data_IF_486821755972
#
_entry.id   IF_486821755972
#
_cell.length_a   1.000
_cell.length_b   1.000
_cell.length_c   1.000
_cell.angle_alpha   90.00
_cell.angle_beta   90.00
_cell.angle_gamma   90.00
#
_symmetry.space_group_name_H-M   'P 1'
#
loop_
_entity.id
_entity.type
_entity.pdbx_description
1 polymer ?
#
# COMPACT_ATOMS: atom_id res chain seq x y z
N UNK A 1 -23.86 2.56 12.77
CA UNK A 1 -23.21 1.93 13.03
C UNK A 1 -22.07 1.31 13.39
N UNK A 2 -20.94 1.60 13.79
CA UNK A 2 -19.51 1.29 13.06
C UNK A 2 -19.07 0.70 13.93
N UNK A 3 -18.96 -0.93 13.38
CA UNK A 3 -17.92 -1.82 14.20
C UNK A 3 -16.99 -1.39 14.48
N UNK A 4 -16.11 -1.17 15.68
CA UNK A 4 -14.85 -0.95 15.87
C UNK A 4 -13.84 -2.11 15.62
N UNK A 5 -12.99 -1.83 14.76
CA UNK A 5 -12.04 -3.73 13.83
C UNK A 5 -11.50 -3.68 15.24
N UNK A 6 -11.50 -4.62 16.08
CA UNK A 6 -10.33 -5.40 17.24
C UNK A 6 -9.15 -5.49 16.39
N UNK A 7 -7.80 -4.71 17.02
CA UNK A 7 -6.93 -5.11 16.51
C UNK A 7 -6.30 -5.77 16.59
N UNK A 8 -6.66 -6.98 17.39
CA UNK A 8 -6.42 -8.40 17.50
C UNK A 8 -7.25 -9.15 16.76
N UNK A 9 -8.12 -8.82 15.78
CA UNK A 9 -8.88 -9.73 14.66
C UNK A 9 -8.03 -10.53 13.97
N UNK A 10 -6.41 -10.51 13.55
CA UNK A 10 -5.79 -10.86 12.69
C UNK A 10 -4.34 -10.83 12.93
N UNK A 11 -4.08 -11.43 14.07
CA UNK A 11 -2.65 -11.49 15.03
C UNK A 11 -1.73 -12.35 14.68
N UNK A 12 -1.78 -13.55 13.82
CA UNK A 12 -0.88 -14.01 12.78
C UNK A 12 -1.12 -13.32 11.49
N UNK A 13 -1.96 -12.61 10.93
CA UNK A 13 -1.77 -11.76 9.83
C UNK A 13 -0.75 -10.64 10.15
N UNK A 14 -0.87 -10.16 10.78
CA UNK A 14 -0.28 -9.03 11.79
C UNK A 14 1.74 -9.72 12.17
N UNK A 15 1.74 -10.70 12.75
CA UNK A 15 2.84 -11.62 13.24
C UNK A 15 3.60 -11.95 11.55
N UNK A 16 3.25 -12.23 10.63
CA UNK A 16 3.76 -12.49 9.35
C UNK A 16 3.61 -11.48 8.61
N UNK A 17 3.13 -10.17 8.45
CA UNK A 17 3.46 -9.13 7.86
C UNK A 17 4.10 -8.64 8.36
N UNK A 18 4.80 -8.22 10.04
CA UNK A 18 6.18 -7.87 10.51
C UNK A 18 7.18 -8.88 10.16
N UNK A 19 7.14 -10.11 10.33
CA UNK A 19 8.11 -10.99 9.50
C UNK A 19 8.71 -11.04 8.48
N UNK A 20 7.78 -10.47 7.24
CA UNK A 20 7.93 -10.30 5.79
C UNK A 20 8.71 -8.79 6.08
N UNK A 21 8.30 -7.86 6.74
CA UNK A 21 8.40 -6.23 6.81
C UNK A 21 10.24 -6.38 7.41
N UNK A 22 10.48 -7.28 8.39
CA UNK A 22 11.03 -6.88 9.04
C UNK A 22 12.60 -7.78 8.64
N UNK A 23 12.06 -8.29 7.31
CA UNK A 23 13.22 -9.39 6.34
C UNK A 23 14.41 -8.18 5.97
N UNK A 24 14.15 -6.76 5.49
CA UNK A 24 15.48 -6.29 5.36
C UNK A 24 14.78 -4.40 5.91
N UNK A 25 15.16 -3.85 7.62
CA UNK A 25 14.71 -3.35 7.82
C UNK A 25 15.11 -2.11 7.31
N UNK A 26 16.24 -2.00 6.51
CA UNK A 26 17.00 -0.77 5.78
C UNK A 26 16.12 -0.19 4.69
N UNK A 27 15.43 -0.73 4.17
CA UNK A 27 14.53 -0.57 3.15
C UNK A 27 13.46 0.67 3.42
N UNK A 28 13.17 0.45 5.04
CA UNK A 28 12.25 1.74 5.35
C UNK A 28 13.82 2.47 6.77
N UNK A 29 14.65 3.19 5.94
CA UNK A 29 15.42 3.71 7.05
C UNK A 29 15.88 4.68 6.43
N UNK A 30 15.75 6.44 6.90
CA UNK A 30 16.59 7.48 6.46
C UNK A 30 17.98 7.17 6.81
N UNK A 31 18.80 8.54 6.52
CA UNK A 31 20.18 8.16 6.99
C UNK A 31 20.17 8.62 8.52
N UNK A 32 19.15 9.13 9.22
CA UNK A 32 19.03 9.13 10.58
C UNK A 32 17.70 8.68 11.56
N UNK A 33 16.97 8.10 10.95
CA UNK A 33 16.29 7.24 11.47
C UNK A 33 15.77 5.78 10.85
N UNK A 34 15.18 4.87 11.96
CA UNK A 34 14.76 3.60 11.69
C UNK A 34 13.01 3.79 11.62
N UNK A 35 11.99 4.01 10.51
CA UNK A 35 11.15 4.44 9.83
C UNK A 35 9.78 2.74 10.23
N UNK A 36 10.26 1.56 10.27
CA UNK A 36 9.68 0.54 9.94
C UNK A 36 8.63 0.44 10.75
N UNK A 37 8.48 1.18 12.00
CA UNK A 37 7.22 0.95 12.58
C UNK A 37 6.00 2.14 12.19
N UNK A 38 6.18 3.16 11.50
CA UNK A 38 5.58 3.76 10.55
C UNK A 38 5.03 2.93 9.14
N UNK A 39 6.02 2.38 8.56
CA UNK A 39 5.88 1.44 7.49
C UNK A 39 4.55 0.02 7.90
N UNK A 40 5.07 -0.41 9.16
CA UNK A 40 3.93 -1.36 9.74
C UNK A 40 2.28 -0.76 10.18
N UNK A 41 2.51 0.35 10.48
CA UNK A 41 1.43 1.12 10.69
C UNK A 41 0.46 1.40 9.78
N UNK A 42 1.41 2.17 9.08
CA UNK A 42 0.47 2.24 7.52
C UNK A 42 0.03 1.16 6.74
N UNK A 43 0.58 0.19 6.60
CA UNK A 43 0.14 -1.16 5.80
C UNK A 43 -0.88 -1.94 7.05
N UNK A 44 -0.88 -1.92 7.82
CA UNK A 44 -1.89 -2.63 8.97
C UNK A 44 -2.96 -1.48 9.11
N UNK A 45 -2.89 -0.16 8.64
CA UNK A 45 -3.97 0.64 8.56
C UNK A 45 -4.52 0.17 6.68
N UNK A 46 -4.23 0.12 6.20
CA UNK A 46 -4.30 0.05 4.67
C UNK A 46 -5.30 -1.46 4.58
N UNK A 47 -4.94 -2.56 6.08
CA UNK A 47 -5.73 -3.78 5.95
C UNK A 47 -6.91 -3.83 6.77
N UNK A 48 -6.61 -3.04 7.71
CA UNK A 48 -8.07 -2.52 8.79
C UNK A 48 -8.86 -2.17 8.27
N UNK A 49 -8.57 -0.52 7.69
CA UNK A 49 -9.28 0.71 7.45
C UNK A 49 -10.53 -0.17 5.79
N UNK A 50 -11.85 -0.20 6.28
CA UNK A 50 -12.74 -0.20 5.05
C UNK A 50 -12.42 0.95 3.82
N UNK A 51 -12.00 2.10 4.51
CA UNK A 51 -11.41 2.76 3.49
C UNK A 51 -9.81 3.04 3.22
N UNK A 52 -9.20 3.51 1.89
CA UNK A 52 -7.51 3.61 2.23
C UNK A 52 -7.69 5.43 2.49
N UNK A 53 -8.36 5.95 3.28
CA UNK A 53 -8.17 7.58 3.92
C UNK A 53 -7.14 7.12 4.90
N UNK A 54 -5.99 7.72 5.43
CA UNK A 54 -5.29 8.08 6.35
C UNK A 54 -6.10 8.35 7.71
N UNK A 55 -7.10 8.99 7.88
CA UNK A 55 -8.00 9.82 8.74
C UNK A 55 -8.40 8.36 9.58
N UNK A 56 -9.20 7.38 8.50
CA UNK A 56 -9.83 6.22 9.21
C UNK A 56 -9.12 5.26 9.46
N UNK A 57 -7.66 5.29 9.00
CA UNK A 57 -6.54 4.02 9.49
C UNK A 57 -6.03 4.40 10.92
N UNK A 58 -5.72 5.90 11.43
CA UNK A 58 -5.64 5.89 12.59
C UNK A 58 -6.46 5.66 13.67
N UNK A 59 -7.50 5.67 12.96
CA UNK A 59 -8.47 5.14 14.23
C UNK A 59 -8.54 4.18 14.56
N UNK A 60 -8.03 3.55 13.56
CA UNK A 60 -7.87 1.53 13.82
C UNK A 60 -6.82 1.13 14.38
N UNK A 61 -5.82 2.01 14.15
CA UNK A 61 -4.16 1.51 14.50
C UNK A 61 -3.57 2.23 15.68
N UNK A 62 -3.53 1.46 16.89
CA UNK A 62 -2.95 2.08 17.96
C UNK A 62 -1.56 2.50 18.04
N UNK A 63 -1.42 4.03 18.74
CA UNK A 63 -0.28 4.01 18.86
C UNK A 63 0.11 5.33 17.42
N UNK A 64 -0.35 4.75 16.22
CA UNK A 64 -0.54 5.60 15.29
C UNK A 64 -0.86 6.76 15.22
N UNK A 65 -0.15 7.87 14.49
CA UNK A 65 -0.02 9.01 14.79
C UNK A 65 0.13 9.93 13.03
N UNK A 66 -1.30 10.58 12.63
CA UNK A 66 -1.14 11.03 11.62
C UNK A 66 -0.52 11.87 10.89
N UNK A 67 0.32 12.49 11.08
CA UNK A 67 0.89 13.67 10.77
C UNK A 67 2.56 12.67 10.65
N UNK A 68 2.81 12.35 11.39
CA UNK A 68 4.07 10.89 11.04
C UNK A 68 3.46 9.99 9.92
N UNK A 69 2.62 9.16 10.14
CA UNK A 69 2.33 8.54 8.88
C UNK A 69 2.07 9.28 7.76
N UNK A 70 1.64 10.18 7.47
CA UNK A 70 1.46 11.41 6.79
C UNK A 70 2.86 11.98 5.95
N UNK A 71 3.73 11.86 7.01
CA UNK A 71 5.34 12.76 6.62
C UNK A 71 6.03 11.15 5.81
N UNK A 72 5.18 10.10 6.35
CA UNK A 72 6.28 8.74 6.11
C UNK A 72 6.00 8.57 4.62
N UNK A 73 4.75 8.66 4.28
CA UNK A 73 4.33 8.44 2.68
C UNK A 73 4.58 9.22 1.75
N UNK A 74 4.64 10.17 2.01
CA UNK A 74 4.96 11.70 1.16
C UNK A 74 6.43 12.38 1.13
N UNK A 75 6.76 12.24 2.18
CA UNK A 75 8.14 13.34 2.27
C UNK A 75 9.66 12.66 3.19
N UNK A 76 8.97 11.57 3.69
CA UNK A 76 10.40 10.51 4.28
C UNK A 76 11.28 10.02 3.06
N UNK A 77 12.76 9.99 3.02
CA UNK A 77 13.42 9.80 1.84
C UNK A 77 13.83 8.46 2.17
N UNK A 78 12.63 7.04 2.41
CA UNK A 78 13.09 5.91 2.55
C UNK A 78 13.19 5.42 0.93
N UNK A 79 13.97 3.95 0.50
CA UNK A 79 14.33 3.17 -0.65
C UNK A 79 13.19 2.75 -1.28
N UNK A 80 12.38 3.96 -1.98
CA UNK A 80 10.96 2.91 -2.68
C UNK A 80 11.20 1.55 -3.62
N UNK A 81 12.14 2.05 -4.62
CA UNK A 81 12.77 1.10 -5.40
C UNK A 81 13.00 0.11 -4.73
N UNK A 82 13.72 -0.09 -3.86
CA UNK A 82 14.53 -1.27 -2.91
C UNK A 82 13.16 -1.66 -2.85
N UNK A 83 12.01 -1.25 -1.79
CA UNK A 83 11.08 -2.02 -1.38
C UNK A 83 10.76 -3.03 -3.00
N UNK A 84 9.87 -2.22 -3.95
CA UNK A 84 9.46 -3.13 -5.43
C UNK A 84 10.49 -4.19 -5.28
N UNK A 85 12.01 -3.70 -5.73
CA UNK A 85 12.68 -4.75 -5.90
C UNK A 85 12.64 -6.59 -4.86
N UNK A 86 12.54 -5.82 -4.03
CA UNK A 86 12.65 -6.97 -2.57
C UNK A 86 11.28 -7.70 -3.15
N UNK A 87 10.16 -7.18 -2.64
CA UNK A 87 9.06 -7.88 -3.13
C UNK A 87 8.69 -8.48 -4.97
N UNK A 88 9.58 -8.16 -5.74
CA UNK A 88 9.81 -8.65 -7.14
C UNK A 88 10.64 -10.18 -7.19
N UNK A 89 11.81 -9.45 -6.11
CA UNK A 89 12.78 -11.12 -5.95
C UNK A 89 11.75 -11.92 -5.39
N UNK A 90 10.78 -11.89 -4.10
CA UNK A 90 10.22 -12.72 -3.55
C UNK A 90 9.75 -13.40 -3.84
N UNK A 91 9.02 -12.58 -4.91
CA UNK A 91 7.64 -13.44 -6.30
C UNK A 91 8.27 -14.14 -7.13
N UNK A 92 9.54 -13.75 -7.47
CA UNK A 92 10.28 -14.61 -8.48
C UNK A 92 10.55 -16.05 -7.53
N UNK A 93 10.77 -15.95 -6.48
CA UNK A 93 10.86 -17.26 -5.67
C UNK A 93 9.86 -18.16 -6.05
N UNK A 94 8.96 -17.70 -5.63
CA UNK A 94 7.38 -18.58 -5.44
C UNK A 94 7.45 -19.38 -7.10
N UNK A 95 7.81 -18.70 -7.76
CA UNK A 95 7.65 -19.15 -9.31
C UNK A 95 8.88 -20.23 -9.77
N UNK A 96 10.14 -20.51 -9.04
CA UNK A 96 11.17 -20.88 -9.38
C UNK A 96 10.94 -22.44 -9.75
N UNK A 97 9.83 -23.18 -8.82
CA UNK A 97 9.88 -24.43 -9.04
C UNK A 97 8.50 -24.69 -9.83
N UNK A 98 8.15 -23.82 -10.31
CA UNK A 98 6.92 -23.45 -11.27
C UNK A 98 7.25 -24.12 -13.29
N UNK A 99 6.74 -25.52 -13.60
CA UNK A 99 6.60 -26.01 -14.62
C UNK A 99 6.03 -24.48 -15.74
N UNK A 100 5.22 -23.91 -15.33
CA UNK A 100 4.04 -23.34 -16.33
C UNK A 100 3.76 -21.79 -15.49
N UNK A 101 4.35 -20.95 -16.28
CA UNK A 101 3.80 -19.45 -14.88
C UNK A 101 3.53 -18.56 -16.61
N UNK A 102 2.50 -17.56 -16.26
CA UNK A 102 2.03 -16.96 -17.56
C UNK A 102 1.97 -15.50 -16.97
N UNK A 103 2.30 -13.99 -17.61
CA UNK A 103 1.94 -12.90 -17.18
C UNK A 103 0.93 -12.42 -17.75
N UNK A 104 -0.11 -12.37 -17.25
CA UNK A 104 -1.18 -11.36 -17.70
C UNK A 104 -0.95 -10.15 -17.10
N UNK A 105 -1.11 -9.04 -18.06
CA UNK A 105 -0.84 -7.97 -18.27
C UNK A 105 -2.64 -7.12 -18.50
N UNK A 106 -3.30 -6.47 -17.81
CA UNK A 106 -4.60 -5.62 -18.42
C UNK A 106 -4.24 -4.36 -17.71
N UNK A 107 -4.76 -3.66 -18.33
CA UNK A 107 -4.88 -1.95 -18.45
C UNK A 107 -5.88 -1.64 -17.22
N UNK A 108 -4.95 -1.22 -15.29
CA UNK A 108 -6.31 -1.06 -14.83
C UNK A 108 -6.08 0.82 -14.87
N UNK A 109 -7.12 1.06 -15.13
CA UNK A 109 -7.93 2.86 -14.84
C UNK A 109 -7.49 3.01 -13.42
N UNK A 110 -7.64 3.96 -12.69
CA UNK A 110 -8.43 4.58 -11.78
C UNK A 110 -8.59 6.45 -12.04
N UNK A 111 -10.40 6.75 -12.36
CA UNK A 111 -10.55 7.88 -12.81
C UNK A 111 -9.85 8.48 -11.28
N UNK A 112 -9.13 9.36 -11.68
CA UNK A 112 -8.72 10.51 -10.45
C UNK A 112 -9.24 12.00 -10.59
N UNK A 113 -9.71 12.93 -10.35
CA UNK A 113 -10.06 14.15 -10.31
C UNK A 113 -9.71 15.13 -9.40
N UNK A 114 -8.99 15.99 -9.74
CA UNK A 114 -8.41 17.04 -9.37
C UNK A 114 -7.20 18.26 -9.78
N UNK A 115 -6.47 19.44 -9.61
CA UNK A 115 -5.99 19.49 -10.21
C UNK A 115 -4.23 19.22 -9.65
N UNK A 116 -3.90 18.71 -9.13
CA UNK A 116 -3.06 18.28 -8.59
C UNK A 116 -2.74 16.71 -8.83
N UNK A 117 -3.80 15.91 -9.21
CA UNK A 117 -3.11 14.61 -9.50
C UNK A 117 -2.36 14.32 -10.67
N UNK A 118 -1.32 13.57 -10.71
CA UNK A 118 -0.41 13.25 -11.97
C UNK A 118 -1.15 12.53 -13.09
N UNK A 119 -1.31 12.60 -14.29
CA UNK A 119 -2.16 12.13 -15.29
C UNK A 119 -3.40 12.77 -15.48
N UNK A 120 -4.04 13.69 -15.44
CA UNK A 120 -4.97 13.94 -15.48
C UNK A 120 -5.40 15.39 -16.42
N UNK A 121 -4.00 14.75 -17.64
CA UNK A 121 -4.01 15.46 -19.11
C UNK A 121 -4.98 14.73 -20.18
N UNK A 122 -5.70 14.90 -20.72
CA UNK A 122 -7.03 14.08 -21.40
C UNK A 122 -7.20 12.64 -21.53
N UNK A 123 -7.53 12.47 -20.38
CA UNK A 123 -7.40 10.53 -20.11
C UNK A 123 -8.80 10.12 -21.17
N UNK A 124 -8.45 9.47 -22.04
CA UNK A 124 -9.43 8.28 -22.74
C UNK A 124 -9.36 7.17 -21.60
N UNK A 125 -9.92 7.56 -20.64
CA UNK A 125 -10.16 6.29 -19.56
C UNK A 125 -11.22 5.55 -20.13
N UNK A 126 -11.14 4.31 -20.27
CA UNK A 126 -12.30 3.40 -21.26
C UNK A 126 -13.09 2.88 -19.90
N UNK A 127 -13.07 3.45 -19.19
CA UNK A 127 -14.59 3.43 -17.54
C UNK A 127 -15.35 4.19 -18.20
N UNK A 128 -14.94 5.69 -18.74
CA UNK A 128 -15.83 6.48 -18.63
C UNK A 128 -16.47 6.49 -20.20
N UNK A 129 -15.97 6.04 -20.99
CA UNK A 129 -15.96 5.49 -22.40
C UNK A 129 -17.62 4.82 -22.53
N UNK A 130 -17.43 3.93 -21.62
CA UNK A 130 -18.65 2.51 -21.52
C UNK A 130 -19.92 3.61 -20.99
N UNK A 131 -19.99 4.09 -19.99
CA UNK A 131 -20.93 4.95 -19.30
C UNK A 131 -21.99 6.07 -20.27
N UNK A 132 -21.05 6.57 -21.48
CA UNK A 132 -21.99 7.37 -22.25
C UNK A 132 -22.21 6.40 -23.29
N UNK A 133 -22.45 5.44 -24.13
CA UNK A 133 -22.77 4.81 -24.87
C UNK A 133 -24.52 4.21 -24.30
N UNK A 134 -24.71 4.50 -22.97
CA UNK A 134 -25.87 3.76 -22.48
C UNK A 134 -26.96 4.77 -21.87
N UNK A 135 -26.88 6.19 -22.62
CA UNK A 135 -28.24 7.29 -22.64
C UNK A 135 -28.58 7.28 -23.95
#
# INVERSE_FOLDING_TARGET
MYIAHDPTRYPAARERLCEYLFGDTRLFSTKTSKQLAKAEYYICGLFQSTKRNMERMVEHVADSEYYSIQHFISESPWEARGCYDSVSRDTRKIFEDQERVCLLIDESAHTEKGLKSVGVSRQYSGQVLAYAMLR
#
